data_IF_331858829410
#
_entry.id   IF_331858829410
#
_cell.length_a   1.000
_cell.length_b   1.000
_cell.length_c   1.000
_cell.angle_alpha   90.00
_cell.angle_beta   90.00
_cell.angle_gamma   90.00
#
_symmetry.space_group_name_H-M   'P 1'
#
loop_
_entity.id
_entity.type
_entity.pdbx_description
1 polymer ?
#
# COMPACT_ATOMS: atom_id res chain seq x y z
N UNK A 1 3.57 30.20 -21.59
CA UNK A 1 1.84 30.10 -21.99
C UNK A 1 1.07 29.89 -20.40
N UNK A 2 0.60 30.64 -19.71
CA UNK A 2 0.13 30.63 -18.56
C UNK A 2 -1.20 29.66 -18.45
N UNK A 3 -1.02 28.70 -17.52
CA UNK A 3 -1.98 27.44 -17.09
C UNK A 3 -3.62 28.31 -17.06
N UNK A 4 -4.42 27.86 -17.27
CA UNK A 4 -6.00 27.64 -16.72
C UNK A 4 -6.18 27.56 -15.68
N UNK A 5 -7.24 28.59 -14.52
CA UNK A 5 -7.63 27.59 -13.25
C UNK A 5 -8.34 26.69 -13.68
N UNK A 6 -8.67 25.78 -12.69
CA UNK A 6 -9.30 24.65 -12.40
C UNK A 6 -10.55 24.92 -11.54
N UNK A 7 -11.77 24.74 -12.04
CA UNK A 7 -13.52 25.44 -11.31
C UNK A 7 -13.63 24.26 -10.39
N UNK A 8 -13.94 24.23 -9.53
CA UNK A 8 -15.01 23.11 -8.93
C UNK A 8 -16.36 22.65 -8.98
N UNK A 9 -16.34 21.45 -8.89
CA UNK A 9 -17.89 20.38 -9.20
C UNK A 9 -18.69 21.11 -8.28
N UNK A 10 -20.09 21.25 -8.65
CA UNK A 10 -20.69 21.48 -7.80
C UNK A 10 -21.30 20.02 -7.01
N UNK A 11 -21.98 19.98 -5.71
CA UNK A 11 -22.31 19.05 -4.83
C UNK A 11 -23.56 18.26 -5.13
N UNK A 12 -23.70 17.51 -5.62
CA UNK A 12 -25.14 16.45 -6.22
C UNK A 12 -25.97 16.28 -4.53
N UNK A 13 -27.00 17.28 -4.70
CA UNK A 13 -28.10 16.89 -3.22
C UNK A 13 -29.15 15.76 -4.12
N UNK A 14 -29.62 14.60 -3.67
CA UNK A 14 -30.28 13.97 -4.07
C UNK A 14 -31.29 12.90 -2.84
N UNK A 15 -32.50 13.11 -3.31
CA UNK A 15 -33.24 12.89 -1.60
C UNK A 15 -33.61 11.47 -1.40
N UNK A 16 -33.14 11.08 0.29
CA UNK A 16 -33.61 9.84 0.65
C UNK A 16 -34.67 8.80 0.54
N UNK A 17 -34.74 8.32 0.03
CA UNK A 17 -36.39 7.16 -0.33
C UNK A 17 -36.62 6.64 0.78
N UNK A 18 -37.16 6.50 1.79
CA UNK A 18 -37.60 5.73 3.01
C UNK A 18 -38.47 4.49 2.48
N UNK A 19 -38.46 3.38 2.07
CA UNK A 19 -39.53 2.61 1.62
C UNK A 19 -39.89 2.11 2.75
N UNK A 20 -41.12 1.80 3.25
CA UNK A 20 -41.45 1.37 4.28
C UNK A 20 -41.96 0.00 3.98
N UNK A 21 -41.33 -1.19 4.94
CA UNK A 21 -41.64 -2.99 5.05
C UNK A 21 -43.42 -2.63 5.74
N UNK A 22 -43.94 -3.62 5.17
CA UNK A 22 -44.86 -4.46 6.12
C UNK A 22 -44.78 -5.69 6.23
N UNK A 23 -45.08 -5.24 8.24
CA UNK A 23 -44.39 -7.08 9.00
C UNK A 23 -45.63 -8.21 8.38
N UNK A 24 -45.56 -9.03 8.14
CA UNK A 24 -46.35 -10.02 7.70
C UNK A 24 -45.35 -11.58 8.74
N UNK A 25 -46.25 -11.94 9.40
CA UNK A 25 -45.69 -13.59 10.24
C UNK A 25 -46.40 -14.68 10.02
N UNK A 26 -45.75 -15.65 9.00
CA UNK A 26 -45.68 -17.27 9.02
C UNK A 26 -44.80 -17.73 9.05
N UNK A 27 -44.61 -18.41 10.40
CA UNK A 27 -44.01 -20.10 10.77
C UNK A 27 -44.98 -20.76 10.68
N UNK A 28 -44.81 -22.15 9.93
CA UNK A 28 -43.86 -22.88 10.27
C UNK A 28 -43.16 -23.86 9.39
N UNK A 29 -42.38 -24.60 10.00
CA UNK A 29 -41.39 -26.31 9.78
C UNK A 29 -40.71 -26.56 8.83
N UNK A 30 -39.30 -27.39 9.19
CA UNK A 30 -38.58 -28.66 8.93
C UNK A 30 -37.83 -28.14 7.89
N UNK A 31 -36.36 -28.04 8.50
CA UNK A 31 -35.07 -29.01 7.65
C UNK A 31 -34.76 -29.91 7.30
N UNK A 32 -34.25 -29.99 6.41
CA UNK A 32 -33.35 -31.49 6.07
C UNK A 32 -32.01 -30.88 5.90
N UNK A 33 -31.03 -31.88 6.50
CA UNK A 33 -29.29 -32.01 6.53
C UNK A 33 -28.91 -31.34 5.40
N UNK A 34 -28.26 -30.89 5.31
CA UNK A 34 -26.48 -30.77 3.86
C UNK A 34 -25.73 -29.53 5.20
N UNK A 35 -24.14 -30.31 4.90
CA UNK A 35 -23.40 -29.78 5.37
C UNK A 35 -23.04 -28.28 4.66
N UNK A 36 -23.15 -27.03 4.67
CA UNK A 36 -22.44 -26.19 4.21
C UNK A 36 -21.33 -26.49 3.29
N UNK A 37 -21.25 -26.30 1.99
CA UNK A 37 -19.83 -26.31 1.46
C UNK A 37 -19.29 -25.02 1.75
N UNK A 38 -18.47 -24.85 2.21
CA UNK A 38 -17.50 -24.06 2.49
C UNK A 38 -17.48 -23.34 1.31
N UNK A 39 -18.00 -22.81 0.28
CA UNK A 39 -17.38 -21.78 -1.08
C UNK A 39 -16.27 -20.95 -0.35
N UNK A 40 -14.95 -21.63 -0.07
CA UNK A 40 -13.68 -20.44 0.50
C UNK A 40 -13.72 -19.53 -0.66
N UNK A 41 -14.37 -18.30 -0.65
CA UNK A 41 -14.17 -17.33 -1.69
C UNK A 41 -11.96 -17.27 -1.29
N UNK A 42 -11.58 -17.89 -1.94
CA UNK A 42 -9.98 -17.47 -1.89
C UNK A 42 -9.96 -15.94 -2.45
N UNK A 43 -10.29 -15.09 -1.54
CA UNK A 43 -9.50 -13.59 -1.85
C UNK A 43 -8.77 -14.34 -2.70
N UNK A 44 -8.87 -13.45 -3.96
CA UNK A 44 -7.20 -13.35 -4.66
C UNK A 44 -6.67 -12.45 -4.20
N UNK A 45 -5.72 -12.56 -3.57
CA UNK A 45 -4.76 -11.61 -3.22
C UNK A 45 -4.01 -11.10 -4.72
N UNK A 46 -4.71 -9.54 -4.82
CA UNK A 46 -4.31 -9.54 -6.02
C UNK A 46 -3.19 -8.61 -6.06
N UNK A 47 -2.16 -9.70 -6.15
CA UNK A 47 -0.73 -9.42 -6.63
C UNK A 47 0.10 -7.94 -6.45
N UNK A 48 -0.59 -7.61 -5.17
CA UNK A 48 0.87 -6.67 -4.17
C UNK A 48 2.25 -6.84 -4.32
N UNK A 49 2.16 -8.24 -3.88
CA UNK A 49 3.86 -8.55 -3.45
C UNK A 49 4.67 -8.67 -4.89
N UNK A 50 5.89 -8.12 -4.72
CA UNK A 50 7.24 -8.13 -5.73
C UNK A 50 7.30 -10.02 -6.21
N UNK A 51 7.37 -9.74 -7.21
CA UNK A 51 7.53 -11.15 -8.37
C UNK A 51 8.89 -10.52 -8.06
N UNK A 52 10.17 -11.77 -7.66
CA UNK A 52 11.65 -11.81 -7.97
C UNK A 52 12.07 -12.24 -8.92
N UNK A 53 13.22 -11.66 -9.39
CA UNK A 53 13.80 -12.20 -10.13
C UNK A 53 15.65 -11.96 -9.78
N UNK A 54 16.37 -12.97 -10.02
CA UNK A 54 17.68 -12.26 -9.52
C UNK A 54 18.38 -12.83 -10.96
N UNK A 55 19.11 -11.68 -10.99
CA UNK A 55 19.99 -11.95 -12.79
C UNK A 55 21.48 -11.79 -12.24
N UNK A 56 22.06 -12.78 -11.01
CA UNK A 56 23.42 -12.61 -10.68
C UNK A 56 24.04 -11.59 -10.08
N UNK A 57 23.04 -10.57 -9.60
CA UNK A 57 23.58 -9.41 -9.30
C UNK A 57 24.03 -9.22 -7.61
N UNK A 58 23.73 -10.14 -7.30
CA UNK A 58 23.44 -9.97 -5.43
C UNK A 58 22.28 -9.72 -4.65
N UNK A 59 21.41 -9.58 -5.84
CA UNK A 59 20.37 -9.30 -5.43
C UNK A 59 18.69 -9.19 -6.43
N UNK A 60 17.63 -9.50 -5.66
CA UNK A 60 16.35 -9.69 -7.22
C UNK A 60 15.82 -8.48 -7.02
N UNK A 61 15.14 -8.34 -8.57
CA UNK A 61 14.45 -7.09 -9.09
C UNK A 61 13.00 -7.59 -8.85
N UNK A 62 12.11 -6.52 -8.42
CA UNK A 62 10.85 -6.73 -8.71
C UNK A 62 10.07 -6.85 -10.39
N UNK A 63 10.14 -7.89 -10.95
CA UNK A 63 9.46 -8.03 -12.06
C UNK A 63 7.82 -7.47 -11.96
N UNK A 64 8.06 -6.53 -13.29
CA UNK A 64 6.39 -5.49 -13.65
C UNK A 64 6.08 -5.75 -14.55
N UNK A 65 5.22 -6.59 -15.14
CA UNK A 65 4.39 -6.67 -16.15
C UNK A 65 3.22 -6.99 -16.20
N UNK A 66 2.32 -6.91 -17.73
CA UNK A 66 1.20 -6.32 -18.03
C UNK A 66 0.19 -7.04 -16.76
N UNK A 67 0.81 -7.99 -16.64
CA UNK A 67 -0.79 -8.81 -15.40
C UNK A 67 -0.32 -8.97 -14.41
N UNK A 68 0.65 -8.33 -13.81
CA UNK A 68 1.29 -8.21 -12.20
C UNK A 68 2.16 -6.87 -12.04
N UNK A 69 2.22 -6.53 -10.84
CA UNK A 69 3.42 -4.97 -10.80
C UNK A 69 2.88 -4.83 -9.18
N UNK A 70 4.23 -4.72 -8.16
CA UNK A 70 4.14 -4.67 -7.01
C UNK A 70 3.73 -3.23 -6.38
N UNK A 71 2.93 -3.40 -5.04
CA UNK A 71 2.73 -1.87 -4.86
C UNK A 71 2.23 -2.25 -3.33
N UNK A 72 2.70 -0.93 -2.36
CA UNK A 72 2.69 -0.78 -0.99
C UNK A 72 1.52 -0.88 -0.36
N UNK A 73 0.75 -0.09 -1.20
CA UNK A 73 -0.61 0.53 -0.56
C UNK A 73 -0.74 1.41 -0.32
N UNK A 74 -1.78 2.37 0.69
CA UNK A 74 -1.70 3.50 0.66
C UNK A 74 -1.06 3.39 2.37
N UNK A 75 0.12 3.87 2.52
CA UNK A 75 0.79 4.19 4.01
C UNK A 75 -0.44 4.99 4.59
N UNK A 76 -0.77 4.82 5.79
CA UNK A 76 -1.23 5.54 6.99
C UNK A 76 -0.39 5.29 8.18
N UNK A 77 -0.52 6.36 9.27
CA UNK A 77 0.08 5.88 10.62
C UNK A 77 -0.85 4.97 11.71
N UNK A 78 -0.07 3.89 12.04
CA UNK A 78 -0.73 3.02 12.97
C UNK A 78 -1.40 3.31 14.34
N UNK A 79 -1.94 2.71 15.20
CA UNK A 79 -2.68 3.19 16.21
C UNK A 79 -1.30 3.76 17.17
N UNK A 80 -1.50 4.53 18.40
CA UNK A 80 -1.00 4.78 19.37
C UNK A 80 0.47 3.72 20.11
N UNK A 81 1.44 3.73 20.05
CA UNK A 81 1.89 3.05 20.39
C UNK A 81 2.26 1.97 19.81
N UNK A 82 1.62 1.63 18.11
CA UNK A 82 2.45 0.89 17.44
C UNK A 82 2.79 1.55 16.40
N UNK A 83 3.96 1.01 15.78
CA UNK A 83 4.75 1.32 14.59
C UNK A 83 4.68 0.36 13.82
N UNK A 84 4.69 0.91 12.36
CA UNK A 84 4.78 0.49 10.81
C UNK A 84 6.67 0.24 10.89
N UNK A 85 6.92 -1.09 10.08
CA UNK A 85 8.36 -1.01 10.26
C UNK A 85 8.50 -1.38 8.58
N UNK A 86 8.95 -0.86 7.73
CA UNK A 86 9.30 -1.51 6.17
C UNK A 86 10.60 -1.70 6.23
N UNK A 87 11.18 -3.06 5.84
CA UNK A 87 11.90 -3.67 5.16
C UNK A 87 12.46 -4.26 3.82
N UNK A 88 13.53 -3.79 3.41
CA UNK A 88 14.14 -3.76 2.31
C UNK A 88 15.17 -4.22 2.30
N UNK A 89 15.91 -5.83 1.83
CA UNK A 89 17.23 -6.45 2.05
C UNK A 89 17.72 -7.01 1.11
N UNK A 90 19.42 -7.19 0.72
CA UNK A 90 19.76 -7.96 -0.31
C UNK A 90 19.46 -9.24 -0.76
N UNK A 91 18.71 -9.76 0.35
CA UNK A 91 18.34 -11.02 0.41
C UNK A 91 16.90 -11.20 -0.04
N UNK A 92 16.40 -10.19 -0.43
CA UNK A 92 15.34 -9.86 -1.66
C UNK A 92 13.77 -9.53 -0.84
N UNK A 93 13.68 -8.51 0.66
CA UNK A 93 12.87 -7.97 1.07
C UNK A 93 12.82 -6.63 0.06
N UNK A 94 11.36 -6.58 -0.25
CA UNK A 94 10.94 -5.07 -0.74
C UNK A 94 9.66 -4.63 0.14
N UNK A 95 9.96 -3.16 0.81
CA UNK A 95 9.32 -2.94 1.77
C UNK A 95 8.38 -3.73 2.18
N UNK A 96 8.99 -4.71 2.86
CA UNK A 96 8.68 -5.47 3.80
C UNK A 96 7.48 -5.20 4.87
N UNK A 97 6.19 -5.46 4.88
CA UNK A 97 5.70 -4.50 6.32
C UNK A 97 5.34 -5.35 7.42
N UNK A 98 6.04 -5.09 8.85
CA UNK A 98 5.84 -5.71 9.98
C UNK A 98 5.21 -4.53 10.60
N UNK A 99 5.04 -4.52 12.07
CA UNK A 99 4.44 -3.69 13.33
C UNK A 99 5.01 -4.05 14.26
N UNK A 100 5.58 -3.65 15.18
CA UNK A 100 6.52 -3.18 16.13
C UNK A 100 5.24 -2.31 17.55
N UNK A 101 5.23 -2.81 18.61
CA UNK A 101 4.67 -1.99 19.95
C UNK A 101 6.00 -1.46 20.78
N UNK A 102 5.51 -0.58 21.07
CA UNK A 102 6.08 0.46 22.18
C UNK A 102 5.88 0.45 23.33
N UNK A 103 4.82 -0.48 23.61
CA UNK A 103 4.31 -0.59 24.90
C UNK A 103 4.92 -1.56 25.70
N UNK A 104 6.05 -1.85 25.63
CA UNK A 104 6.97 -2.45 26.59
C UNK A 104 8.66 -1.85 26.74
N UNK A 105 8.73 -1.06 27.70
CA UNK A 105 10.10 -0.92 28.06
C UNK A 105 10.79 -2.48 27.33
N UNK A 106 12.56 -1.82 26.79
CA UNK A 106 13.47 -2.56 26.34
C UNK A 106 13.92 -2.50 28.07
N UNK A 107 14.06 -4.36 28.44
CA UNK A 107 14.84 -5.04 29.46
C UNK A 107 16.06 -4.29 29.16
N UNK A 108 16.87 -3.20 29.34
CA UNK A 108 18.41 -2.77 28.95
C UNK A 108 19.50 -3.74 30.60
N UNK A 109 19.19 -4.87 30.20
CA UNK A 109 19.34 -5.26 31.54
C UNK A 109 21.18 -6.00 31.32
N UNK A 110 21.80 -5.08 31.45
CA UNK A 110 22.95 -4.87 31.41
C UNK A 110 23.45 -6.07 30.26
N UNK A 111 23.30 -5.93 29.09
CA UNK A 111 23.24 -6.28 27.88
C UNK A 111 24.44 -5.29 26.94
N UNK A 112 26.03 -5.09 27.23
CA UNK A 112 27.04 -4.23 26.91
C UNK A 112 26.84 -3.59 24.61
N UNK A 113 26.26 -4.96 24.63
CA UNK A 113 25.77 -4.37 23.60
C UNK A 113 24.73 -4.11 22.60
N UNK A 114 23.96 -3.22 23.61
CA UNK A 114 22.51 -2.57 23.30
C UNK A 114 22.70 -1.48 22.47
N UNK A 115 22.51 -0.90 21.52
CA UNK A 115 22.52 0.40 20.13
C UNK A 115 21.69 1.23 20.75
N UNK A 116 21.44 2.37 21.68
CA UNK A 116 20.00 3.13 21.70
C UNK A 116 20.38 4.20 21.10
N UNK A 117 18.95 4.34 20.38
CA UNK A 117 18.72 5.61 19.38
C UNK A 117 17.86 6.58 19.89
N UNK A 118 17.77 7.65 20.41
CA UNK A 118 16.85 8.63 21.12
C UNK A 118 16.85 10.10 20.17
N UNK A 119 15.45 10.20 19.54
CA UNK A 119 14.98 11.31 19.17
C UNK A 119 14.63 12.60 20.12
N UNK A 120 15.66 13.68 19.74
CA UNK A 120 15.23 15.09 20.43
C UNK A 120 14.10 15.88 19.66
N UNK A 121 13.06 15.79 19.44
CA UNK A 121 12.06 17.20 18.46
C UNK A 121 12.49 18.28 19.33
N UNK A 122 13.13 18.79 20.07
CA UNK A 122 13.13 20.29 20.36
C UNK A 122 14.47 20.39 19.10
N UNK A 123 15.21 19.85 18.86
CA UNK A 123 16.14 20.14 17.65
C UNK A 123 15.81 19.96 16.42
N UNK A 124 15.25 21.36 15.90
CA UNK A 124 15.03 21.13 14.20
C UNK A 124 16.34 21.27 13.46
N UNK A 125 16.16 20.89 12.28
CA UNK A 125 16.86 21.22 10.83
C UNK A 125 15.92 21.87 9.71
N UNK A 126 16.92 21.26 8.68
CA UNK A 126 15.94 21.79 6.93
C UNK A 126 14.55 21.22 7.02
N UNK A 127 13.84 21.53 6.64
CA UNK A 127 12.93 21.35 6.21
C UNK A 127 12.23 20.41 4.43
N UNK A 128 12.17 19.55 4.57
CA UNK A 128 12.38 18.46 3.65
C UNK A 128 11.60 19.07 2.49
N UNK A 129 11.69 19.54 1.56
CA UNK A 129 10.59 19.83 0.01
C UNK A 129 9.65 18.48 -0.76
N UNK A 130 10.66 17.38 -1.25
CA UNK A 130 10.22 16.18 -1.61
C UNK A 130 11.46 15.41 -2.21
N UNK A 131 11.18 14.23 -2.72
CA UNK A 131 11.91 13.25 -3.99
C UNK A 131 11.73 13.24 -4.87
N UNK A 132 12.32 12.78 -5.57
CA UNK A 132 11.45 13.12 -6.98
C UNK A 132 12.83 12.20 -8.17
N UNK A 133 12.79 12.25 -9.16
CA UNK A 133 13.69 11.70 -10.55
C UNK A 133 13.91 12.61 -11.49
N UNK A 134 14.34 11.94 -12.62
CA UNK A 134 14.69 13.06 -13.90
C UNK A 134 13.50 12.79 -14.77
N UNK A 135 12.98 13.87 -15.57
CA UNK A 135 12.05 13.30 -16.59
C UNK A 135 12.69 13.87 -18.19
N UNK A 136 13.92 12.42 -18.37
CA UNK A 136 14.80 13.49 -19.40
C UNK A 136 13.77 12.37 -20.68
N UNK A 137 14.23 12.87 -21.91
CA UNK A 137 14.33 12.46 -22.90
C UNK A 137 14.56 10.91 -23.03
N UNK A 138 15.63 10.07 -22.48
CA UNK A 138 15.69 9.19 -22.47
C UNK A 138 14.65 8.02 -21.42
N UNK A 139 14.17 8.60 -19.84
CA UNK A 139 13.15 8.41 -19.77
C UNK A 139 11.98 7.84 -20.48
N UNK A 140 11.74 9.08 -21.27
CA UNK A 140 10.60 9.88 -21.70
C UNK A 140 10.39 8.41 -23.15
N UNK A 141 11.53 8.29 -23.79
CA UNK A 141 10.97 7.08 -24.98
C UNK A 141 11.05 5.97 -24.23
N UNK A 142 11.93 5.38 -23.27
CA UNK A 142 11.83 4.03 -22.75
C UNK A 142 10.45 3.87 -21.81
N UNK A 143 9.68 4.68 -21.64
CA UNK A 143 8.57 4.36 -20.80
C UNK A 143 7.63 4.55 -22.22
N UNK A 144 7.23 5.26 -22.89
CA UNK A 144 6.59 5.47 -24.59
C UNK A 144 7.26 3.90 -25.25
N UNK A 145 7.98 3.65 -24.86
CA UNK A 145 8.18 2.24 -25.22
C UNK A 145 7.46 1.01 -25.05
N UNK A 146 6.77 1.22 -24.32
CA UNK A 146 6.04 0.23 -23.02
C UNK A 146 4.20 0.19 -23.65
N UNK A 147 3.98 -1.05 -23.53
CA UNK A 147 2.36 -1.33 -23.53
C UNK A 147 1.60 -0.03 -22.72
N UNK A 148 0.85 0.74 -22.98
CA UNK A 148 0.05 1.65 -22.18
C UNK A 148 -0.36 1.24 -21.00
N UNK A 149 -0.66 -0.26 -20.05
CA UNK A 149 -0.65 -0.42 -18.62
C UNK A 149 0.39 -0.44 -17.91
N UNK A 150 1.46 -1.22 -18.69
CA UNK A 150 2.87 -0.79 -18.46
C UNK A 150 3.17 0.90 -17.57
N UNK A 151 2.95 1.54 -18.89
CA UNK A 151 3.49 3.08 -18.77
C UNK A 151 2.90 3.24 -17.06
N UNK A 152 1.40 3.12 -17.48
CA UNK A 152 0.38 3.89 -16.52
C UNK A 152 1.01 3.39 -14.71
N UNK A 153 1.18 1.66 -14.68
CA UNK A 153 2.40 1.02 -13.52
C UNK A 153 3.20 1.78 -13.38
N UNK A 154 4.28 1.92 -14.40
CA UNK A 154 5.49 2.88 -13.80
C UNK A 154 4.91 4.20 -13.30
N UNK A 155 4.25 5.11 -13.73
CA UNK A 155 4.11 6.18 -13.21
C UNK A 155 3.34 6.08 -11.99
N UNK A 156 2.45 5.17 -11.27
CA UNK A 156 1.99 4.69 -10.46
C UNK A 156 3.00 4.51 -9.53
N UNK A 157 3.74 3.67 -9.96
CA UNK A 157 5.23 3.00 -9.14
C UNK A 157 5.47 4.01 -8.32
N UNK A 158 5.86 5.28 -9.41
CA UNK A 158 6.91 6.34 -8.90
C UNK A 158 6.05 7.80 -7.99
N UNK A 159 4.59 7.74 -8.23
CA UNK A 159 4.04 8.96 -8.03
C UNK A 159 2.50 9.10 -7.52
N UNK A 160 2.12 7.50 -6.87
CA UNK A 160 1.31 6.89 -6.52
C UNK A 160 1.17 7.28 -4.93
N UNK A 161 0.22 7.61 -3.84
CA UNK A 161 0.04 6.71 -3.00
C UNK A 161 0.17 5.58 -2.28
N UNK A 162 0.10 4.58 -3.34
CA UNK A 162 0.61 3.02 -3.45
C UNK A 162 2.17 2.80 -4.18
N UNK A 163 2.53 3.81 -4.22
CA UNK A 163 3.68 3.63 -5.10
C UNK A 163 4.82 2.77 -4.18
N UNK A 164 6.05 1.88 -5.24
CA UNK A 164 7.51 1.65 -4.42
C UNK A 164 8.28 1.93 -4.39
N UNK A 165 8.25 3.22 -5.33
CA UNK A 165 9.55 3.78 -5.78
C UNK A 165 9.92 5.09 -5.30
#
# INVERSE_FOLDING_TARGET
MPCAPVQPLAPFAGPLKLWSLPLEMQAPRRRPRGPPVLLGVQLVHLALQCQPRDYGKGSVVCVCDTTQCDFIGVVRPEQSGVIAVYESSKAGKRFDKTTLSFNKPANLDGNDDAVSVVIDSSKKYQSIFGFGGAFTDAAGINLQSLPEQLQEAVLKSYYSDEGTI
#
